data_IF_686948926904
#
_entry.id   IF_686948926904
#
_cell.length_a   1.000
_cell.length_b   1.000
_cell.length_c   1.000
_cell.angle_alpha   90.00
_cell.angle_beta   90.00
_cell.angle_gamma   90.00
#
_symmetry.space_group_name_H-M   'P 1'
#
loop_
_entity.id
_entity.type
_entity.pdbx_description
1 polymer ?
#
# COMPACT_ATOMS: atom_id res chain seq x y z
N UNK A 1 -20.21 -29.23 13.26
CA UNK A 1 -20.88 -28.64 11.91
C UNK A 1 -20.34 -27.06 12.63
N UNK A 2 -19.46 -26.25 12.10
CA UNK A 2 -18.20 -25.24 12.09
C UNK A 2 -19.36 -23.66 11.37
N UNK A 3 -19.99 -23.33 12.10
CA UNK A 3 -20.35 -22.50 11.85
C UNK A 3 -19.98 -21.33 11.98
N UNK A 4 -19.41 -20.54 9.96
CA UNK A 4 -18.94 -19.50 10.21
C UNK A 4 -19.37 -17.95 10.18
N UNK A 5 -19.25 -18.03 11.38
CA UNK A 5 -20.09 -15.94 11.51
C UNK A 5 -19.85 -15.58 10.69
N UNK A 6 -20.57 -15.02 9.37
CA UNK A 6 -20.78 -14.31 8.46
C UNK A 6 -21.39 -12.71 8.56
N UNK A 7 -20.24 -11.94 8.94
CA UNK A 7 -20.93 -10.54 9.34
C UNK A 7 -21.42 -9.79 8.50
N UNK A 8 -22.28 -9.21 7.57
CA UNK A 8 -22.60 -8.59 7.10
C UNK A 8 -22.55 -6.97 7.40
N UNK A 9 -21.48 -6.08 6.84
CA UNK A 9 -21.62 -4.81 7.81
C UNK A 9 -22.61 -3.95 6.58
N UNK A 10 -23.46 -3.57 7.46
CA UNK A 10 -24.70 -2.29 6.40
C UNK A 10 -23.52 -0.83 6.34
N UNK A 11 -23.68 -0.26 5.31
CA UNK A 11 -22.93 0.91 5.10
C UNK A 11 -24.52 1.85 5.67
N UNK A 12 -23.57 2.83 6.57
CA UNK A 12 -24.02 4.06 6.38
C UNK A 12 -22.95 4.56 7.14
N UNK A 13 -21.81 5.64 6.71
CA UNK A 13 -21.13 6.44 7.54
C UNK A 13 -19.81 5.78 8.83
N UNK A 14 -19.59 4.53 9.18
CA UNK A 14 -18.88 3.85 9.99
C UNK A 14 -18.43 2.87 9.12
N UNK A 15 -16.49 3.09 8.72
CA UNK A 15 -15.87 2.53 8.17
C UNK A 15 -15.81 1.21 8.11
N UNK A 16 -15.89 0.08 7.69
CA UNK A 16 -16.03 -1.45 7.60
C UNK A 16 -15.11 -1.83 8.35
N UNK A 17 -15.36 -2.14 9.62
CA UNK A 17 -14.00 -2.34 10.66
C UNK A 17 -14.14 -4.10 10.72
N UNK A 18 -12.93 -4.51 10.52
CA UNK A 18 -12.77 -5.83 9.96
C UNK A 18 -11.31 -6.22 11.25
N UNK A 19 -12.18 -7.48 12.01
CA UNK A 19 -11.42 -8.64 13.46
C UNK A 19 -10.18 -8.35 12.80
N UNK A 20 -9.30 -8.45 14.01
CA UNK A 20 -7.63 -9.30 13.52
C UNK A 20 -7.63 -10.74 13.15
N UNK A 21 -8.77 -11.57 13.56
CA UNK A 21 -8.92 -12.80 13.34
C UNK A 21 -8.88 -13.01 11.72
N UNK A 22 -10.28 -11.92 10.96
CA UNK A 22 -9.99 -12.13 9.69
C UNK A 22 -8.67 -11.97 9.20
N UNK A 23 -8.40 -11.08 9.44
CA UNK A 23 -7.20 -9.92 8.38
C UNK A 23 -6.17 -10.95 8.86
N UNK A 24 -5.82 -12.06 9.82
CA UNK A 24 -4.59 -13.02 10.36
C UNK A 24 -5.11 -14.49 9.17
N UNK A 25 -6.20 -14.49 8.92
CA UNK A 25 -6.76 -15.82 8.02
C UNK A 25 -6.53 -15.13 6.79
N UNK A 26 -6.89 -14.14 6.48
CA UNK A 26 -6.70 -13.53 4.57
C UNK A 26 -5.46 -13.26 4.44
N UNK A 27 -4.16 -12.83 5.31
CA UNK A 27 -2.96 -12.56 5.20
C UNK A 27 -2.34 -14.00 5.39
N UNK A 28 -2.50 -15.52 6.11
CA UNK A 28 -1.81 -16.25 6.00
C UNK A 28 -2.29 -17.50 4.35
N UNK A 29 -3.46 -16.68 3.84
CA UNK A 29 -3.85 -17.70 2.83
C UNK A 29 -2.76 -17.16 1.58
N UNK A 30 -2.62 -15.57 2.04
CA UNK A 30 -1.60 -15.14 1.02
C UNK A 30 -0.41 -15.37 0.67
N UNK A 31 0.28 -16.64 2.00
CA UNK A 31 1.32 -17.18 1.89
C UNK A 31 1.34 -18.89 1.59
N UNK A 32 0.46 -18.88 1.00
CA UNK A 32 0.60 -20.23 0.37
C UNK A 32 1.13 -20.31 -0.60
N UNK A 33 2.36 -21.69 -1.25
CA UNK A 33 2.72 -21.69 -2.29
C UNK A 33 1.16 -21.45 -3.53
N UNK A 34 1.74 -20.54 -4.86
CA UNK A 34 1.28 -20.35 -6.01
C UNK A 34 -0.06 -19.06 -5.85
N UNK A 35 -0.38 -18.95 -4.27
CA UNK A 35 -1.37 -18.09 -4.34
C UNK A 35 -1.35 -16.51 -4.11
N UNK A 36 -1.87 -16.11 -5.44
CA UNK A 36 -1.62 -14.75 -5.30
C UNK A 36 -2.50 -13.73 -4.56
N UNK A 37 -2.09 -12.46 -3.91
CA UNK A 37 -3.26 -11.29 -3.42
C UNK A 37 -4.39 -11.25 -3.92
N UNK A 38 -4.03 -10.86 -5.22
CA UNK A 38 -5.24 -11.06 -6.34
C UNK A 38 -6.63 -11.63 -6.01
N UNK A 39 -5.94 -12.97 -6.23
CA UNK A 39 -6.76 -14.15 -5.73
C UNK A 39 -7.26 -14.12 -4.77
N UNK A 40 -7.00 -13.96 -3.81
CA UNK A 40 -7.39 -14.12 -2.16
C UNK A 40 -8.52 -12.85 -2.36
N UNK A 41 -7.90 -11.41 -2.75
CA UNK A 41 -9.00 -10.65 -3.12
C UNK A 41 -10.38 -10.66 -3.60
N UNK A 42 -10.18 -11.55 -4.25
CA UNK A 42 -11.51 -11.74 -5.22
C UNK A 42 -12.34 -13.04 -4.54
N UNK A 43 -11.55 -13.78 -4.11
CA UNK A 43 -12.22 -14.61 -3.38
C UNK A 43 -13.27 -13.90 -2.26
N UNK A 44 -12.82 -13.23 -1.66
CA UNK A 44 -13.11 -12.36 -0.28
C UNK A 44 -14.00 -11.17 -0.49
N UNK A 45 -14.00 -10.93 -1.75
CA UNK A 45 -14.73 -9.08 -2.46
C UNK A 45 -14.03 -8.31 -1.92
N UNK A 46 -12.74 -8.60 -1.67
CA UNK A 46 -11.89 -7.16 -1.15
C UNK A 46 -10.97 -6.57 -2.33
N UNK A 47 -10.56 -5.33 -1.86
CA UNK A 47 -9.62 -4.30 -2.50
C UNK A 47 -8.31 -5.35 -2.45
N UNK A 48 -7.37 -5.00 -3.39
CA UNK A 48 -6.09 -6.02 -2.89
C UNK A 48 -5.20 -5.14 -2.47
N UNK A 49 -5.48 -3.69 -1.98
CA UNK A 49 -4.77 -2.77 -1.00
C UNK A 49 -5.08 -2.79 0.50
N UNK A 50 -5.80 -3.48 0.04
CA UNK A 50 -6.48 -3.83 1.85
C UNK A 50 -5.66 -5.04 2.48
N UNK A 51 -5.42 -6.03 1.61
CA UNK A 51 -4.97 -7.06 1.62
C UNK A 51 -3.45 -6.50 1.64
N UNK A 52 -3.04 -6.16 0.74
CA UNK A 52 -1.30 -5.38 1.09
C UNK A 52 -1.05 -4.77 2.30
N UNK A 53 -2.03 -4.00 2.80
CA UNK A 53 -1.95 -3.32 4.00
C UNK A 53 -2.13 -4.27 5.15
N UNK A 54 -2.78 -5.06 4.94
CA UNK A 54 -2.72 -5.93 6.26
C UNK A 54 -1.15 -6.80 6.31
N UNK A 55 -0.96 -7.82 5.51
CA UNK A 55 0.08 -7.85 4.84
C UNK A 55 1.50 -7.35 5.70
N UNK A 56 1.42 -5.62 5.54
CA UNK A 56 2.68 -4.94 5.96
C UNK A 56 2.31 -4.93 7.71
N UNK A 57 1.10 -4.91 8.21
CA UNK A 57 1.23 -4.80 9.40
C UNK A 57 1.23 -6.01 10.29
N UNK A 58 1.11 -7.18 9.58
CA UNK A 58 1.76 -8.68 10.17
C UNK A 58 3.20 -8.69 9.83
N UNK A 59 3.61 -7.72 9.21
CA UNK A 59 5.17 -7.83 9.37
C UNK A 59 5.91 -8.99 7.65
N UNK A 60 4.66 -9.77 6.62
CA UNK A 60 4.62 -9.84 5.52
C UNK A 60 5.34 -8.93 4.74
N UNK A 61 6.72 -8.63 4.72
CA UNK A 61 7.29 -8.22 3.26
C UNK A 61 7.90 -9.42 2.33
N UNK A 62 7.71 -8.87 1.30
CA UNK A 62 8.59 -9.59 -0.35
C UNK A 62 9.72 -9.72 0.30
N UNK A 63 10.49 -10.36 0.90
CA UNK A 63 12.28 -10.65 0.53
C UNK A 63 12.55 -9.66 -1.20
N UNK A 64 13.38 -8.53 -0.85
CA UNK A 64 14.10 -7.50 -1.72
C UNK A 64 14.69 -8.85 -1.44
N UNK A 65 14.77 -9.25 -3.11
CA UNK A 65 16.01 -10.09 -3.74
C UNK A 65 16.82 -9.00 -4.31
N UNK A 66 18.19 -8.88 -3.55
CA UNK A 66 18.96 -7.79 -3.96
C UNK A 66 19.13 -7.91 -5.61
N UNK A 67 18.22 -7.27 -6.64
CA UNK A 67 18.20 -6.96 -7.70
C UNK A 67 20.07 -6.64 -8.03
N UNK A 68 20.87 -7.86 -8.82
CA UNK A 68 22.06 -6.84 -9.05
C UNK A 68 21.96 -6.19 -9.98
N UNK A 69 22.35 -5.15 -10.35
CA UNK A 69 22.77 -4.61 -11.28
C UNK A 69 23.64 -5.03 -12.29
N UNK A 70 23.72 -5.41 -13.49
CA UNK A 70 24.74 -6.14 -14.48
C UNK A 70 25.53 -5.05 -15.09
N UNK A 71 26.70 -4.83 -14.80
CA UNK A 71 26.72 -3.50 -16.14
C UNK A 71 26.90 -4.10 -17.37
N UNK A 72 26.24 -3.17 -18.29
CA UNK A 72 26.41 -3.60 -19.46
C UNK A 72 27.13 -2.38 -20.33
N UNK A 73 27.80 -3.18 -21.50
CA UNK A 73 28.89 -2.48 -21.43
C UNK A 73 28.36 -1.79 -23.41
N UNK A 74 27.91 -0.69 -23.96
CA UNK A 74 27.44 0.02 -24.70
C UNK A 74 28.48 0.17 -25.94
N UNK A 75 28.59 -1.08 -26.56
CA UNK A 75 29.31 -0.52 -27.64
C UNK A 75 28.95 0.53 -28.94
N UNK A 76 29.36 1.75 -29.09
CA UNK A 76 29.18 2.49 -30.35
C UNK A 76 29.38 1.65 -31.24
N UNK A 77 28.20 1.26 -31.79
CA UNK A 77 27.98 0.24 -33.44
C UNK A 77 27.86 1.39 -34.22
N UNK A 78 28.47 2.43 -34.63
CA UNK A 78 27.82 3.51 -35.40
C UNK A 78 28.12 3.12 -36.63
N UNK A 79 26.68 2.26 -37.03
CA UNK A 79 26.51 1.77 -38.73
C UNK A 79 25.19 0.90 -38.51
N UNK A 80 23.99 1.39 -38.26
CA UNK A 80 23.12 0.80 -39.12
C UNK A 80 21.41 0.85 -37.96
N UNK A 81 20.96 2.05 -38.22
CA UNK A 81 19.59 2.38 -37.73
C UNK A 81 18.92 1.51 -38.39
N UNK A 82 18.24 0.84 -37.67
CA UNK A 82 16.63 0.07 -37.76
C UNK A 82 16.40 -0.12 -35.97
N UNK A 83 15.28 0.45 -35.88
CA UNK A 83 13.98 -0.04 -35.09
C UNK A 83 14.09 -0.16 -33.50
N UNK A 84 12.83 0.76 -33.01
CA UNK A 84 12.28 0.56 -31.69
C UNK A 84 13.12 1.28 -30.47
N UNK A 85 12.68 2.44 -31.00
CA UNK A 85 12.42 3.78 -29.50
C UNK A 85 11.21 3.04 -28.71
N UNK A 86 11.28 2.40 -28.11
CA UNK A 86 10.36 2.50 -26.67
C UNK A 86 9.68 3.50 -26.22
N UNK A 87 8.06 3.57 -26.14
CA UNK A 87 7.69 4.81 -25.81
C UNK A 87 8.10 5.43 -24.49
N UNK A 88 8.34 6.48 -24.61
CA UNK A 88 8.92 7.45 -23.45
C UNK A 88 8.05 7.33 -22.79
N UNK A 89 8.01 6.84 -21.64
CA UNK A 89 7.07 6.85 -20.44
C UNK A 89 8.12 8.37 -19.80
N UNK A 90 7.69 9.44 -19.95
CA UNK A 90 7.72 10.33 -19.30
C UNK A 90 6.50 9.82 -17.90
N UNK A 91 7.18 9.54 -17.11
CA UNK A 91 6.64 9.85 -15.81
C UNK A 91 7.95 9.65 -14.78
N UNK A 92 8.75 10.72 -14.58
CA UNK A 92 9.48 11.15 -13.64
C UNK A 92 8.49 11.13 -12.57
N UNK A 93 8.84 10.41 -11.42
CA UNK A 93 8.58 10.77 -10.01
C UNK A 93 8.77 12.12 -9.62
N UNK A 94 7.72 13.07 -10.14
CA UNK A 94 8.13 14.46 -9.24
C UNK A 94 8.42 14.27 -7.73
N UNK A 95 9.91 14.70 -7.88
CA UNK A 95 10.50 15.04 -6.17
C UNK A 95 9.73 15.83 -5.67
N UNK A 96 8.75 14.66 -4.72
CA UNK A 96 7.80 15.44 -3.73
C UNK A 96 7.42 14.60 -2.84
N UNK A 97 7.95 13.17 -2.32
CA UNK A 97 7.69 12.23 -1.80
C UNK A 97 7.72 12.09 -0.46
N UNK A 98 7.60 13.47 0.17
CA UNK A 98 7.96 13.30 1.97
C UNK A 98 5.93 13.34 2.49
N UNK A 99 6.06 12.29 2.62
CA UNK A 99 4.27 12.83 2.84
C UNK A 99 4.38 11.82 4.56
N UNK A 100 3.60 12.30 5.31
CA UNK A 100 3.74 11.85 6.65
C UNK A 100 1.82 11.28 6.44
N UNK A 101 1.48 10.51 7.17
CA UNK A 101 0.39 10.03 7.22
C UNK A 101 0.34 9.68 8.78
N UNK A 102 -0.51 9.72 9.55
CA UNK A 102 -0.39 9.56 11.31
C UNK A 102 -2.29 9.41 11.46
N UNK A 103 -2.53 8.11 11.64
CA UNK A 103 -3.53 7.13 11.97
C UNK A 103 -4.39 7.42 13.82
N UNK A 104 -5.46 8.01 13.60
CA UNK A 104 -5.39 8.17 15.10
C UNK A 104 -6.69 7.07 16.26
N UNK A 105 -6.30 6.50 16.54
CA UNK A 105 -7.29 5.35 17.40
C UNK A 105 -8.86 5.59 17.26
N UNK A 106 -8.91 6.97 17.40
CA UNK A 106 -10.54 7.60 16.95
C UNK A 106 -10.85 7.30 15.83
N UNK A 107 -10.04 7.16 15.26
CA UNK A 107 -10.37 7.33 13.40
C UNK A 107 -10.28 8.24 12.75
N UNK A 108 -9.17 9.67 12.82
CA UNK A 108 -9.32 10.31 12.06
C UNK A 108 -7.82 10.06 11.51
N UNK A 109 -7.62 10.90 9.98
CA UNK A 109 -6.57 10.56 9.54
C UNK A 109 -5.79 11.74 9.19
N UNK A 110 -4.74 12.20 10.04
CA UNK A 110 -3.66 13.68 9.19
C UNK A 110 -3.05 13.07 8.29
N UNK A 111 -3.04 13.88 7.10
CA UNK A 111 -2.10 13.63 6.03
C UNK A 111 -1.39 14.79 5.43
N UNK A 112 0.16 14.88 5.91
CA UNK A 112 0.52 16.10 6.15
C UNK A 112 1.95 16.10 4.51
N UNK A 113 1.65 16.69 3.96
CA UNK A 113 3.01 16.56 2.46
C UNK A 113 4.18 17.80 2.50
N UNK A 114 4.60 17.63 1.76
CA UNK A 114 5.97 18.45 2.11
C UNK A 114 5.81 20.34 1.32
N UNK A 115 4.04 20.87 1.61
CA UNK A 115 4.03 21.60 1.11
C UNK A 115 3.22 22.10 2.68
N UNK A 116 3.08 22.26 3.45
CA UNK A 116 2.35 21.94 4.61
C UNK A 116 3.15 23.01 5.78
N UNK A 117 2.95 23.89 6.33
CA UNK A 117 3.38 24.79 7.38
C UNK A 117 3.67 24.54 8.33
N UNK A 118 4.43 24.12 9.40
CA UNK A 118 4.85 23.85 10.31
C UNK A 118 3.96 24.32 11.48
N UNK A 119 4.14 25.72 11.49
CA UNK A 119 2.74 26.16 12.54
C UNK A 119 1.11 25.73 12.46
N UNK A 120 0.98 25.85 11.12
CA UNK A 120 -0.48 25.53 10.56
C UNK A 120 -0.27 24.06 11.16
N UNK A 121 0.41 22.80 10.90
CA UNK A 121 0.43 21.87 11.56
C UNK A 121 0.11 21.34 12.54
N UNK A 122 1.00 22.32 13.87
CA UNK A 122 1.67 22.51 15.03
C UNK A 122 -0.27 22.54 15.55
N UNK A 123 -0.76 23.61 14.85
CA UNK A 123 -2.03 23.48 15.36
C UNK A 123 -3.25 23.09 15.35
N UNK A 124 -3.09 22.27 14.36
CA UNK A 124 -4.19 21.26 14.32
C UNK A 124 -3.77 19.88 15.38
N UNK A 125 -2.68 19.76 15.28
CA UNK A 125 -1.95 18.34 16.51
C UNK A 125 -2.42 19.16 17.64
N UNK A 126 -2.33 20.54 17.83
CA UNK A 126 -2.65 20.94 19.48
C UNK A 126 -4.45 20.40 19.78
N UNK A 127 -4.75 20.49 18.74
CA UNK A 127 -6.57 20.82 18.99
C UNK A 127 -6.65 19.23 19.14
N UNK A 128 -6.10 18.08 18.44
CA UNK A 128 -6.57 16.82 18.32
C UNK A 128 -5.89 16.59 19.82
N UNK A 129 -5.18 16.95 20.25
CA UNK A 129 -4.13 16.06 21.69
C UNK A 129 -5.02 16.36 22.54
N UNK A 130 -6.32 17.58 22.67
CA UNK A 130 -7.37 17.77 23.35
C UNK A 130 -8.19 17.00 23.08
N UNK A 131 -8.48 15.96 22.15
CA UNK A 131 -9.86 15.51 22.02
C UNK A 131 -9.77 14.40 22.31
N UNK A 132 -8.69 13.53 22.38
CA UNK A 132 -8.42 12.63 23.27
C UNK A 132 -7.76 11.77 24.56
#
# INVERSE_FOLDING_TARGET
MSIHRMEIVSGTGRRRSWSTALKEQLVSETLEPGVTVTEVARRHDLDRSLIYRWRRAFGVRRARAAGAFLPVEVVDDAAAATESSPPRMTSAPAPGAGRIEIEFSDGYLVRVDNQVDDNALARVLRVLARQG
#
